data_IF_467239636980
#
_entry.id   IF_467239636980
#
_cell.length_a   1.000
_cell.length_b   1.000
_cell.length_c   1.000
_cell.angle_alpha   90.00
_cell.angle_beta   90.00
_cell.angle_gamma   90.00
#
_symmetry.space_group_name_H-M   'P 1'
#
loop_
_entity.id
_entity.type
_entity.pdbx_description
1 polymer ?
#
# COMPACT_ATOMS: atom_id res chain seq x y z
N UNK A 1 16.98 -0.11 1.39
CA UNK A 1 15.11 0.29 1.65
C UNK A 1 15.33 1.98 1.31
N UNK A 2 14.01 2.28 0.28
CA UNK A 2 13.90 3.77 0.06
C UNK A 2 13.47 4.56 1.63
N UNK A 3 14.26 5.79 1.74
CA UNK A 3 13.58 6.25 2.53
C UNK A 3 12.11 7.11 2.73
N UNK A 4 11.90 6.92 3.23
CA UNK A 4 9.97 7.81 3.48
C UNK A 4 10.24 8.88 3.59
N UNK A 5 9.49 9.62 2.41
CA UNK A 5 9.45 11.21 2.11
C UNK A 5 8.91 11.46 3.98
N UNK A 6 9.57 13.01 4.24
CA UNK A 6 9.24 13.78 5.56
C UNK A 6 7.81 14.18 5.05
N UNK A 7 7.17 14.78 3.99
CA UNK A 7 5.98 15.12 3.66
C UNK A 7 5.14 14.73 2.30
N UNK A 8 4.23 14.50 2.23
CA UNK A 8 3.09 13.78 1.15
C UNK A 8 1.89 14.22 1.59
N UNK A 9 1.10 14.80 0.61
CA UNK A 9 -0.66 15.07 0.84
C UNK A 9 -1.37 13.91 1.13
N UNK A 10 -1.05 12.63 0.72
CA UNK A 10 -1.83 11.20 1.27
C UNK A 10 -0.62 10.51 1.71
N UNK A 11 -0.44 10.17 3.08
CA UNK A 11 -0.04 9.35 3.45
C UNK A 11 -1.17 7.81 3.64
N UNK A 12 -0.44 6.67 2.86
CA UNK A 12 -1.46 5.65 2.78
C UNK A 12 -0.74 4.55 3.70
N UNK A 13 -1.51 3.58 4.96
CA UNK A 13 -1.36 2.80 5.58
C UNK A 13 -2.04 1.44 5.23
N UNK A 14 -1.01 0.58 4.74
CA UNK A 14 -1.40 -0.73 4.19
C UNK A 14 -1.38 -0.68 2.48
N UNK A 15 -0.91 -1.74 2.16
CA UNK A 15 -0.87 -2.19 0.48
C UNK A 15 -1.88 -3.73 0.50
N UNK A 16 -2.78 -3.29 0.54
CA UNK A 16 -3.77 -4.10 0.55
C UNK A 16 -4.67 -3.51 -0.63
N UNK A 17 -5.58 -4.31 -1.31
CA UNK A 17 -6.80 -3.86 -2.51
C UNK A 17 -7.20 -1.86 -2.23
N UNK A 18 -7.42 -1.95 -1.17
CA UNK A 18 -8.16 -0.78 -1.00
C UNK A 18 -7.18 0.26 -1.59
N UNK A 19 -5.75 -0.08 -0.55
CA UNK A 19 -4.45 0.88 -0.08
C UNK A 19 -4.02 0.78 -1.41
N UNK A 20 -3.52 0.22 -2.75
CA UNK A 20 -3.31 -0.20 -3.74
C UNK A 20 -3.95 0.96 -4.47
N UNK A 21 -5.38 0.86 -4.74
CA UNK A 21 -6.69 1.46 -5.51
C UNK A 21 -6.48 2.72 -5.43
N UNK A 22 -6.44 3.42 -4.18
CA UNK A 22 -6.48 4.60 -3.10
C UNK A 22 -5.23 5.36 -3.78
N UNK A 23 -3.65 4.83 -4.18
CA UNK A 23 -2.46 4.82 -4.29
C UNK A 23 -2.60 5.12 -5.67
N UNK A 24 -3.19 4.63 -7.12
CA UNK A 24 -3.66 5.01 -8.17
C UNK A 24 -4.56 6.37 -8.16
N UNK A 25 -5.52 6.11 -7.68
CA UNK A 25 -6.14 7.19 -7.57
C UNK A 25 -5.70 8.83 -7.17
N UNK A 26 -4.37 8.54 -5.98
CA UNK A 26 -3.83 9.73 -5.56
C UNK A 26 -3.07 9.93 -6.87
N UNK A 27 -2.59 9.46 -7.40
CA UNK A 27 -1.39 9.71 -8.35
C UNK A 27 -2.35 10.49 -9.87
N UNK A 28 -3.47 9.58 -10.39
CA UNK A 28 -3.85 10.09 -10.74
C UNK A 28 -4.85 11.42 -10.87
N UNK A 29 -4.43 12.25 -9.47
CA UNK A 29 -5.13 13.16 -9.18
C UNK A 29 -4.21 14.07 -8.83
N UNK A 30 -2.68 13.67 -9.44
CA UNK A 30 -1.80 14.10 -9.63
C UNK A 30 -1.15 14.24 -7.62
N UNK A 31 -1.89 13.72 -6.96
CA UNK A 31 -0.86 14.66 -5.12
C UNK A 31 0.08 13.49 -5.21
N UNK A 32 1.50 13.98 -4.02
CA UNK A 32 2.49 13.18 -3.59
C UNK A 32 1.64 12.07 -3.04
N UNK A 33 2.19 10.73 -2.77
CA UNK A 33 1.80 10.00 -2.49
C UNK A 33 2.79 8.48 -1.41
N UNK A 34 2.55 8.49 -0.33
CA UNK A 34 3.25 7.40 -0.22
C UNK A 34 2.69 6.39 0.80
N UNK A 35 2.52 4.95 0.09
CA UNK A 35 1.72 3.46 1.14
C UNK A 35 3.14 3.26 1.88
N UNK A 36 2.70 3.18 3.23
CA UNK A 36 3.16 2.14 4.03
C UNK A 36 3.08 0.68 4.48
N UNK A 37 3.86 -0.14 4.24
CA UNK A 37 3.12 -1.39 4.32
C UNK A 37 3.86 -2.24 5.37
N UNK A 38 3.68 -3.15 6.27
CA UNK A 38 4.51 -3.96 7.39
C UNK A 38 4.78 -5.12 6.61
N UNK A 39 4.10 -5.31 5.69
CA UNK A 39 4.52 -6.67 5.30
C UNK A 39 5.49 -6.32 4.43
N UNK A 40 6.82 -7.71 3.77
CA UNK A 40 7.69 -7.10 2.82
C UNK A 40 7.00 -6.87 1.10
N UNK A 41 6.12 -7.05 0.95
CA UNK A 41 5.14 -6.86 -0.33
C UNK A 41 3.91 -6.60 -0.49
N UNK A 42 3.23 -6.08 -1.55
CA UNK A 42 1.34 -6.24 -1.38
C UNK A 42 0.77 -7.43 -1.73
N UNK A 43 -0.90 -7.27 -1.09
CA UNK A 43 -1.81 -7.97 -1.08
C UNK A 43 -2.03 -7.84 0.49
N UNK A 44 -2.04 -7.51 0.94
CA UNK A 44 -3.24 -7.42 2.79
C UNK A 44 -3.57 -8.34 3.21
N UNK A 45 -4.56 -8.58 3.63
CA UNK A 45 -5.01 -10.04 3.47
C UNK A 45 -4.39 -11.18 2.71
N UNK A 46 -4.38 -11.16 1.55
CA UNK A 46 -3.42 -11.90 0.50
C UNK A 46 -2.25 -12.40 1.01
N UNK A 47 -1.27 -11.24 1.10
CA UNK A 47 0.20 -11.06 1.69
C UNK A 47 0.30 -12.04 2.78
N UNK A 48 -0.63 -11.73 4.25
CA UNK A 48 -0.85 -12.44 5.22
C UNK A 48 -1.10 -14.41 5.49
N UNK A 49 -2.43 -14.11 4.75
CA UNK A 49 -2.74 -15.08 4.72
C UNK A 49 -2.38 -16.52 3.36
N UNK A 50 -1.03 -17.64 3.92
CA UNK A 50 -0.73 -18.73 3.28
C UNK A 50 -0.66 -20.01 3.62
N UNK A 51 -1.92 -20.19 4.38
CA UNK A 51 -1.94 -21.46 4.81
C UNK A 51 -3.13 -22.25 3.61
N UNK A 52 -2.65 -23.50 3.97
CA UNK A 52 -3.25 -24.43 3.29
C UNK A 52 -5.13 -24.19 2.47
N UNK A 53 -5.09 -24.02 1.89
CA UNK A 53 -6.50 -23.74 1.16
C UNK A 53 -7.03 -22.38 1.60
N UNK A 54 -6.09 -21.38 1.64
CA UNK A 54 -6.57 -19.84 1.27
C UNK A 54 -6.88 -19.90 0.04
N UNK A 55 -8.27 -19.52 -0.78
CA UNK A 55 -8.71 -19.17 -2.31
C UNK A 55 -9.47 -17.64 -1.81
#
# INVERSE_FOLDING_TARGET
MVAAPERVDVAIVGAGFAGMYMLHRARSAGLSVHVFERGGGVGGTWYWNRYPGAR
#
